data_IF_880288623776
#
_entry.id   IF_880288623776
#
_cell.length_a   1.000
_cell.length_b   1.000
_cell.length_c   1.000
_cell.angle_alpha   90.00
_cell.angle_beta   90.00
_cell.angle_gamma   90.00
#
_symmetry.space_group_name_H-M   'P 1'
#
loop_
_entity.id
_entity.type
_entity.pdbx_description
1 polymer ?
#
# COMPACT_ATOMS: atom_id res chain seq x y z
N UNK A 1 -24.58 -12.48 20.49
CA UNK A 1 -24.03 -11.21 20.97
C UNK A 1 -24.01 -10.11 19.73
N UNK A 2 -24.84 -9.34 19.50
CA UNK A 2 -24.26 -8.24 18.69
C UNK A 2 -22.81 -7.44 18.81
N UNK A 3 -22.00 -7.83 17.69
CA UNK A 3 -20.51 -7.10 17.75
C UNK A 3 -20.88 -5.52 17.66
N UNK A 4 -20.46 -4.93 18.43
CA UNK A 4 -20.11 -3.26 18.80
C UNK A 4 -19.97 -2.61 17.86
N UNK A 5 -20.06 -1.97 16.81
CA UNK A 5 -19.48 -1.08 15.99
C UNK A 5 -18.41 -0.48 16.75
N UNK A 6 -17.01 -0.30 15.60
CA UNK A 6 -16.02 0.65 16.37
C UNK A 6 -16.14 1.93 15.16
N UNK A 7 -15.35 2.65 15.15
CA UNK A 7 -15.28 3.70 14.58
C UNK A 7 -13.31 4.14 14.30
N UNK A 8 -12.95 3.36 13.18
CA UNK A 8 -11.72 3.46 12.87
C UNK A 8 -11.11 4.70 12.68
N UNK A 9 -10.00 5.43 13.12
CA UNK A 9 -9.62 6.29 12.50
C UNK A 9 -8.93 6.64 11.62
N UNK A 10 -9.04 6.78 10.51
CA UNK A 10 -7.76 6.77 9.10
C UNK A 10 -8.45 7.62 8.21
N UNK A 11 -7.45 7.92 7.52
CA UNK A 11 -7.42 8.73 6.30
C UNK A 11 -8.91 9.75 6.42
N UNK A 12 -9.16 9.87 4.97
CA UNK A 12 -10.19 10.66 4.13
C UNK A 12 -11.93 9.73 4.48
N UNK A 13 -11.78 8.04 5.26
CA UNK A 13 -13.08 7.83 4.52
C UNK A 13 -13.51 7.18 6.21
N UNK A 14 -14.85 7.52 6.56
CA UNK A 14 -15.78 7.09 7.33
C UNK A 14 -15.39 5.77 7.28
N UNK A 15 -14.65 4.50 8.66
CA UNK A 15 -14.20 3.01 8.08
C UNK A 15 -15.19 2.57 9.46
N UNK A 16 -16.19 1.43 9.53
CA UNK A 16 -16.44 1.22 10.75
C UNK A 16 -15.72 -0.06 11.03
N UNK A 17 -15.70 -0.70 11.55
CA UNK A 17 -15.07 -2.35 12.42
C UNK A 17 -16.32 -2.43 12.98
N UNK A 18 -16.54 -3.80 12.58
CA UNK A 18 -17.86 -4.89 13.10
C UNK A 18 -17.82 -6.23 12.80
N UNK A 19 -16.84 -6.72 14.21
CA UNK A 19 -16.39 -8.09 14.53
C UNK A 19 -14.67 -8.08 13.50
N UNK A 20 -15.10 -9.28 12.88
CA UNK A 20 -13.78 -9.13 11.93
C UNK A 20 -13.64 -9.02 10.09
N UNK A 21 -14.96 -7.47 10.50
CA UNK A 21 -14.91 -6.90 9.57
C UNK A 21 -15.23 -5.47 9.23
N UNK A 22 -14.37 -4.80 8.27
CA UNK A 22 -14.63 -3.68 7.50
C UNK A 22 -15.76 -3.04 6.82
N UNK A 23 -16.57 -2.22 7.08
CA UNK A 23 -17.48 -1.55 6.51
C UNK A 23 -16.88 -0.29 6.17
N UNK A 24 -17.22 0.26 4.58
CA UNK A 24 -16.77 1.27 4.03
C UNK A 24 -17.34 2.21 3.13
N UNK A 25 -17.47 3.43 2.79
CA UNK A 25 -18.53 3.64 1.57
C UNK A 25 -17.75 3.86 0.17
N UNK A 26 -18.33 3.27 -0.51
CA UNK A 26 -18.11 3.10 -2.15
C UNK A 26 -17.46 4.22 -2.65
N UNK A 27 -16.46 4.59 -3.50
CA UNK A 27 -15.88 5.69 -4.44
C UNK A 27 -15.64 5.78 -5.96
N UNK A 28 -15.20 6.01 -6.46
CA UNK A 28 -14.61 6.48 -7.84
C UNK A 28 -13.81 4.86 -8.10
N UNK A 29 -13.92 3.77 -8.35
CA UNK A 29 -12.78 2.70 -9.03
C UNK A 29 -13.09 1.66 -7.64
N UNK A 30 -14.16 2.05 -7.00
CA UNK A 30 -14.60 1.02 -5.89
C UNK A 30 -14.77 -0.07 -6.88
N UNK A 31 -15.79 -0.36 -7.98
CA UNK A 31 -15.59 -2.19 -8.89
C UNK A 31 -14.66 -2.39 -9.20
N UNK A 32 -13.48 -1.61 -9.51
CA UNK A 32 -12.19 -2.41 -10.11
C UNK A 32 -11.31 -2.81 -8.81
N UNK A 33 -11.44 -2.15 -7.81
CA UNK A 33 -10.69 -2.39 -6.17
C UNK A 33 -11.83 -4.15 -6.02
N UNK A 34 -12.36 -3.76 -6.28
CA UNK A 34 -13.76 -5.26 -5.51
C UNK A 34 -12.94 -6.36 -6.50
N UNK A 35 -13.16 -5.74 -7.77
CA UNK A 35 -12.63 -6.87 -8.86
C UNK A 35 -11.07 -7.57 -8.57
N UNK A 36 -10.41 -6.32 -8.50
CA UNK A 36 -8.80 -6.67 -7.57
C UNK A 36 -8.41 -7.65 -6.28
N UNK A 37 -9.14 -7.29 -5.36
CA UNK A 37 -9.35 -8.00 -4.28
C UNK A 37 -10.02 -9.53 -4.39
N UNK A 38 -10.79 -9.29 -5.43
CA UNK A 38 -11.67 -11.18 -5.82
C UNK A 38 -10.63 -11.88 -6.66
N UNK A 39 -9.62 -11.63 -7.00
CA UNK A 39 -8.42 -11.82 -8.09
C UNK A 39 -7.17 -12.17 -6.80
N UNK A 40 -6.97 -11.42 -6.20
CA UNK A 40 -6.14 -11.56 -5.35
C UNK A 40 -6.25 -12.77 -4.62
N UNK A 41 -7.13 -12.68 -3.70
CA UNK A 41 -7.71 -13.71 -3.07
C UNK A 41 -7.89 -15.21 -4.41
N UNK A 42 -8.50 -15.44 -5.26
CA UNK A 42 -8.25 -16.12 -6.21
C UNK A 42 -6.88 -16.78 -6.34
N UNK A 43 -6.08 -16.11 -6.23
CA UNK A 43 -4.89 -16.00 -6.52
C UNK A 43 -4.12 -16.62 -5.53
N UNK A 44 -4.20 -16.77 -4.55
CA UNK A 44 -3.56 -16.86 -2.80
C UNK A 44 -2.82 -15.83 -2.37
N UNK A 45 -2.90 -14.37 -2.83
CA UNK A 45 -2.35 -13.70 -2.32
C UNK A 45 -3.15 -13.12 -1.18
N UNK A 46 -1.84 -13.39 -0.01
CA UNK A 46 -2.49 -13.44 1.36
C UNK A 46 -2.13 -11.81 2.28
N UNK A 47 -1.69 -11.15 1.38
CA UNK A 47 -1.79 -9.77 2.16
C UNK A 47 -2.76 -8.81 2.06
N UNK A 48 -3.84 -8.92 0.93
CA UNK A 48 -4.65 -8.11 0.77
C UNK A 48 -5.87 -8.63 1.72
N UNK A 49 -6.98 -7.68 1.91
CA UNK A 49 -8.34 -8.29 2.76
C UNK A 49 -8.93 -8.79 1.59
N UNK A 50 -9.73 -10.13 1.88
CA UNK A 50 -10.85 -10.75 1.33
C UNK A 50 -12.12 -9.37 1.15
N UNK A 51 -12.60 -9.13 -0.22
CA UNK A 51 -13.69 -8.53 -0.89
C UNK A 51 -14.93 -9.52 -0.69
N UNK A 52 -16.05 -8.94 0.76
CA UNK A 52 -16.96 -9.87 1.59
C UNK A 52 -17.96 -9.96 0.63
N UNK A 53 -18.26 -8.62 -0.11
CA UNK A 53 -19.61 -8.32 -0.63
C UNK A 53 -20.16 -6.71 -0.54
N UNK A 54 -20.94 -6.61 -0.71
CA UNK A 54 -21.63 -5.10 0.01
C UNK A 54 -22.97 -5.82 0.84
N UNK A 55 -23.12 -4.29 1.99
CA UNK A 55 -23.59 -4.19 2.69
C UNK A 55 -25.13 -4.04 2.04
N UNK A 56 -26.29 -4.23 2.40
CA UNK A 56 -27.90 -3.67 2.52
C UNK A 56 -27.92 -2.12 1.63
N UNK A 57 -26.91 -1.36 2.39
CA UNK A 57 -26.50 0.20 2.27
C UNK A 57 -25.73 0.50 0.96
N UNK A 58 -25.10 -0.89 0.70
CA UNK A 58 -24.50 -0.57 -0.13
C UNK A 58 -22.79 -0.55 -0.62
N UNK A 59 -22.48 0.01 1.05
CA UNK A 59 -21.48 0.09 1.86
C UNK A 59 -20.47 -1.25 1.22
N UNK A 60 -18.98 -1.24 0.91
CA UNK A 60 -18.12 -2.43 0.69
C UNK A 60 -17.86 -2.63 2.25
N UNK A 61 -17.98 -4.26 1.99
CA UNK A 61 -17.63 -5.44 2.85
C UNK A 61 -16.14 -5.94 2.93
N UNK A 62 -15.24 -5.33 3.65
CA UNK A 62 -13.98 -6.38 3.56
C UNK A 62 -13.70 -7.07 5.14
N UNK A 63 -12.77 -8.33 5.23
CA UNK A 63 -12.11 -8.09 5.98
C UNK A 63 -11.58 -7.62 7.11
N UNK A 64 -11.85 -7.65 7.62
CA UNK A 64 -10.60 -6.42 8.68
C UNK A 64 -9.29 -7.87 8.71
N UNK A 65 -7.72 -6.91 8.16
CA UNK A 65 -6.93 -7.20 8.80
C UNK A 65 -6.20 -7.13 10.11
N UNK A 66 -5.80 -7.92 10.87
CA UNK A 66 -5.75 -8.01 12.18
C UNK A 66 -4.01 -7.77 12.25
N UNK A 67 -4.07 -7.02 13.26
CA UNK A 67 -2.44 -6.06 13.30
C UNK A 67 -2.36 -4.51 13.17
N UNK A 68 -1.11 -3.91 13.23
CA UNK A 68 -1.38 -2.32 13.38
C UNK A 68 -0.56 -1.80 12.39
N UNK A 69 -1.87 -0.99 11.83
CA UNK A 69 -1.53 0.41 10.96
C UNK A 69 0.11 1.18 11.11
N UNK A 70 0.67 1.30 10.33
CA UNK A 70 1.85 2.18 10.38
C UNK A 70 1.26 3.46 10.63
N UNK A 71 1.63 4.59 11.63
CA UNK A 71 1.73 5.68 11.89
C UNK A 71 2.70 6.39 12.33
N UNK A 72 2.63 7.74 11.78
CA UNK A 72 3.73 8.57 12.00
C UNK A 72 3.83 9.66 12.97
N UNK A 73 5.04 10.01 14.02
CA UNK A 73 6.22 9.25 13.71
C UNK A 73 6.11 7.69 13.81
N UNK A 74 7.02 6.96 12.96
CA UNK A 74 7.10 5.44 12.93
C UNK A 74 7.60 5.01 14.06
N UNK A 75 6.67 3.95 15.41
CA UNK A 75 7.31 3.02 15.80
C UNK A 75 8.26 2.58 15.57
N UNK A 76 9.21 2.16 16.70
CA UNK A 76 10.27 1.32 17.02
C UNK A 76 10.45 0.35 16.24
N UNK A 77 9.51 -0.48 16.15
CA UNK A 77 9.58 -1.36 15.56
C UNK A 77 9.27 -1.74 14.10
N UNK A 78 8.77 -0.85 13.33
CA UNK A 78 8.53 -0.37 12.39
C UNK A 78 9.57 0.70 11.85
N UNK A 79 10.79 1.35 12.64
CA UNK A 79 11.95 1.37 11.82
C UNK A 79 13.10 0.40 11.72
N UNK A 80 12.84 -0.91 12.06
CA UNK A 80 13.47 -2.02 12.06
C UNK A 80 13.65 -2.34 10.45
N UNK A 81 15.18 -3.29 10.37
CA UNK A 81 15.15 -3.51 9.03
C UNK A 81 14.59 -4.29 8.47
N UNK A 82 13.61 -5.82 9.34
CA UNK A 82 13.13 -6.42 9.02
C UNK A 82 11.00 -5.56 8.85
N UNK A 83 11.13 -4.75 9.04
CA UNK A 83 9.91 -4.18 8.55
C UNK A 83 10.19 -3.62 7.04
N UNK A 84 11.80 -3.09 6.64
CA UNK A 84 11.65 -2.84 5.34
C UNK A 84 11.41 -4.09 4.40
N UNK A 85 12.35 -5.03 5.09
CA UNK A 85 12.44 -6.14 4.02
C UNK A 85 10.80 -6.99 4.09
N UNK A 86 10.36 -7.21 4.82
CA UNK A 86 8.80 -7.33 4.68
C UNK A 86 8.15 -6.88 4.08
N UNK A 87 8.32 -5.22 3.90
CA UNK A 87 7.64 -4.30 2.89
C UNK A 87 8.06 -4.56 1.78
N UNK A 88 9.29 -5.08 1.12
CA UNK A 88 9.84 -4.90 -0.11
C UNK A 88 8.94 -5.65 -1.02
N UNK A 89 9.21 -7.33 -0.16
CA UNK A 89 9.26 -8.36 -0.38
C UNK A 89 7.47 -8.67 -0.54
N UNK A 90 6.23 -7.97 0.37
CA UNK A 90 4.86 -7.68 -0.20
C UNK A 90 4.70 -7.31 -1.35
N UNK A 91 5.54 -6.00 -1.26
CA UNK A 91 5.10 -5.02 -2.79
C UNK A 91 5.35 -6.08 -4.14
N UNK A 92 6.56 -6.60 -3.95
CA UNK A 92 7.13 -7.38 -4.73
C UNK A 92 6.33 -8.37 -5.03
N UNK A 93 5.61 -9.55 -4.49
CA UNK A 93 4.99 -10.27 -4.11
C UNK A 93 3.52 -9.88 -4.69
N UNK A 94 3.20 -8.79 -4.65
CA UNK A 94 1.73 -8.07 -5.48
C UNK A 94 1.63 -7.69 -6.60
N UNK A 95 3.25 -7.21 -7.43
CA UNK A 95 3.30 -7.02 -8.70
C UNK A 95 3.42 -8.21 -9.55
N UNK A 96 4.18 -9.16 -8.77
CA UNK A 96 4.06 -10.62 -9.48
C UNK A 96 2.91 -11.37 -9.91
N UNK A 97 1.91 -11.23 -8.94
CA UNK A 97 0.65 -11.54 -9.11
C UNK A 97 -0.44 -10.47 -10.17
N UNK A 98 0.02 -9.26 -10.11
CA UNK A 98 -0.64 -8.44 -10.92
C UNK A 98 -0.06 -8.20 -12.20
N UNK A 99 0.86 -8.92 -13.00
CA UNK A 99 1.83 -8.24 -14.00
C UNK A 99 0.96 -8.85 -15.09
N UNK A 100 -0.12 -9.52 -15.18
CA UNK A 100 -0.79 -10.04 -16.52
C UNK A 100 -2.14 -9.30 -16.50
N UNK A 101 -2.66 -8.61 -15.00
CA UNK A 101 -3.82 -8.29 -15.14
C UNK A 101 -3.84 -6.82 -15.52
N UNK A 102 -2.50 -5.98 -15.77
CA UNK A 102 -2.41 -4.95 -15.86
C UNK A 102 -3.04 -4.01 -17.23
N UNK A 103 -3.18 -4.70 -18.22
CA UNK A 103 -3.54 -4.61 -19.24
C UNK A 103 -5.21 -5.03 -19.35
N UNK A 104 -5.68 -5.78 -18.54
CA UNK A 104 -7.46 -6.03 -18.89
C UNK A 104 -8.36 -5.49 -18.63
N UNK A 105 -7.37 -4.24 -17.30
CA UNK A 105 -8.55 -3.38 -16.84
C UNK A 105 -7.79 -1.79 -16.68
N UNK A 106 -8.14 -1.06 -17.60
CA UNK A 106 -6.92 0.10 -17.54
C UNK A 106 -7.82 1.43 -17.10
N UNK A 107 -9.00 1.33 -17.37
CA UNK A 107 -9.90 2.18 -17.26
C UNK A 107 -10.90 2.35 -16.13
N UNK A 108 -11.25 3.32 -15.12
CA UNK A 108 -12.79 2.98 -14.29
C UNK A 108 -12.27 2.72 -12.89
N UNK A 109 -10.35 3.08 -12.90
CA UNK A 109 -9.67 3.14 -11.24
C UNK A 109 -9.74 5.15 -10.89
N UNK A 110 -9.72 5.20 -9.64
CA UNK A 110 -9.80 6.37 -9.27
C UNK A 110 -8.43 6.93 -9.82
N UNK A 111 -7.40 6.90 -9.88
CA UNK A 111 -6.19 6.74 -10.32
C UNK A 111 -5.81 6.66 -12.10
N UNK A 112 -5.68 7.79 -12.75
CA UNK A 112 -5.31 7.57 -14.28
C UNK A 112 -4.33 6.56 -14.16
N UNK A 113 -4.65 5.11 -15.48
CA UNK A 113 -3.55 4.11 -15.46
C UNK A 113 -2.00 4.91 -15.83
N UNK A 114 -1.37 4.82 -16.07
CA UNK A 114 0.41 5.01 -16.70
C UNK A 114 1.09 4.14 -17.07
N UNK A 115 1.41 4.28 -18.12
CA UNK A 115 2.12 3.76 -19.34
C UNK A 115 3.79 3.67 -18.46
N UNK A 116 4.79 2.10 -18.83
CA UNK A 116 3.76 1.06 -19.29
C UNK A 116 2.90 0.47 -18.28
N UNK A 117 2.15 -0.42 -18.47
CA UNK A 117 1.17 -0.96 -18.17
C UNK A 117 1.82 -2.18 -17.65
N UNK A 118 2.90 -2.29 -16.42
CA UNK A 118 3.59 -3.50 -15.90
C UNK A 118 3.04 -4.76 -14.75
N UNK A 119 2.31 -3.27 -14.29
CA UNK A 119 1.73 -4.26 -12.73
C UNK A 119 0.33 -3.09 -12.56
N UNK A 120 -0.44 -3.83 -11.83
CA UNK A 120 -1.52 -3.14 -10.91
C UNK A 120 -0.67 -2.59 -9.72
N UNK A 121 -0.34 -1.16 -10.01
CA UNK A 121 0.27 -0.61 -8.44
C UNK A 121 -0.78 -0.45 -7.66
N UNK A 122 -0.19 -0.52 -5.79
CA UNK A 122 -1.29 0.35 -5.20
C UNK A 122 -1.38 1.33 -5.03
N UNK A 123 -0.43 2.00 -5.82
CA UNK A 123 -0.10 4.00 -5.79
C UNK A 123 -0.27 4.85 -4.66
N UNK A 124 -0.27 3.91 -3.18
CA UNK A 124 -0.36 4.84 -2.02
C UNK A 124 0.40 3.56 -1.17
N UNK A 125 1.23 3.06 -1.08
CA UNK A 125 2.34 1.73 -0.38
C UNK A 125 2.98 2.32 0.44
N UNK A 126 2.69 2.76 1.20
CA UNK A 126 3.41 3.37 2.66
C UNK A 126 3.07 2.48 3.84
N UNK A 127 3.97 2.76 5.17
CA UNK A 127 3.74 2.15 6.23
C UNK A 127 2.24 2.26 6.98
N UNK A 128 1.66 3.70 6.78
CA UNK A 128 0.07 3.44 7.40
C UNK A 128 -1.06 2.98 6.49
N UNK A 129 -0.64 2.24 5.24
CA UNK A 129 -1.60 1.32 4.11
C UNK A 129 -1.09 -0.16 4.77
N UNK A 130 -0.12 -0.48 5.29
CA UNK A 130 0.60 -1.72 5.68
C UNK A 130 0.03 -1.92 7.07
N UNK A 131 0.00 -3.63 7.57
CA UNK A 131 -0.52 -3.76 8.65
C UNK A 131 0.10 -4.76 9.00
N UNK A 132 0.68 -4.51 10.50
CA UNK A 132 2.19 -5.24 10.87
C UNK A 132 1.95 -6.13 12.13
N UNK A 133 2.20 -7.23 12.24
CA UNK A 133 2.70 -8.21 13.06
C UNK A 133 3.84 -7.65 13.83
N UNK A 134 4.37 -7.10 15.04
CA UNK A 134 5.33 -6.36 15.13
C UNK A 134 6.17 -5.77 14.17
N UNK A 135 6.96 -6.14 13.85
CA UNK A 135 7.98 -5.44 12.62
C UNK A 135 7.85 -6.09 11.13
N UNK A 136 7.13 -7.34 11.45
CA UNK A 136 6.44 -8.07 10.08
C UNK A 136 5.11 -7.63 9.44
N UNK A 137 5.71 -6.87 8.41
CA UNK A 137 4.11 -6.98 7.62
C UNK A 137 3.39 -7.95 7.18
N UNK A 138 1.93 -7.77 7.70
CA UNK A 138 0.88 -8.77 7.69
C UNK A 138 0.05 -8.41 6.41
N UNK A 139 -0.14 -7.51 6.37
CA UNK A 139 -1.02 -6.95 5.74
C UNK A 139 -1.20 -5.79 4.66
N UNK A 140 -1.74 -5.31 3.61
CA UNK A 140 -1.89 -4.33 2.78
C UNK A 140 -3.23 -3.98 2.50
N UNK A 141 -3.45 -2.74 2.80
CA UNK A 141 -4.90 -2.44 2.95
C UNK A 141 -4.73 -1.12 2.31
N UNK A 142 -6.34 -0.66 1.80
CA UNK A 142 -6.41 0.60 1.43
C UNK A 142 -6.07 1.08 -0.29
N UNK A 143 -6.29 0.06 -1.14
CA UNK A 143 -6.51 -0.26 -2.09
C UNK A 143 -7.03 0.81 -3.23
N UNK A 144 -7.61 2.06 -2.75
CA UNK A 144 -8.52 2.98 -3.69
C UNK A 144 -7.68 3.68 -4.43
N UNK A 145 -5.98 3.65 -4.51
CA UNK A 145 -5.32 4.28 -5.41
C UNK A 145 -5.13 3.35 -6.44
N UNK A 146 -4.88 2.09 -6.02
CA UNK A 146 -4.40 1.19 -7.24
C UNK A 146 -5.10 1.57 -8.96
N UNK A 147 -3.85 0.99 -9.49
CA UNK A 147 -3.90 1.38 -10.76
C UNK A 147 -2.96 0.89 -12.00
N UNK A 148 -3.24 0.46 -12.65
CA UNK A 148 -2.25 0.01 -13.75
C UNK A 148 -0.86 0.94 -13.90
N UNK A 149 -0.11 0.29 -14.13
CA UNK A 149 1.40 1.65 -14.15
C UNK A 149 3.00 0.52 -14.14
N UNK A 150 3.76 1.32 -14.00
CA UNK A 150 5.10 0.87 -14.03
C UNK A 150 5.70 0.31 -12.52
N UNK A 151 6.23 -0.39 -12.94
CA UNK A 151 6.27 -0.74 -11.35
C UNK A 151 7.23 -0.02 -10.19
N UNK A 152 8.30 0.74 -11.13
CA UNK A 152 9.18 1.64 -10.57
C UNK A 152 8.42 3.13 -9.60
N UNK A 153 6.85 3.21 -10.09
CA UNK A 153 6.07 4.23 -9.53
C UNK A 153 5.79 3.78 -7.87
N UNK A 154 5.11 2.55 -7.30
CA UNK A 154 5.29 1.72 -6.36
C UNK A 154 6.50 2.36 -5.20
N UNK A 155 7.58 1.49 -6.02
CA UNK A 155 8.86 1.53 -5.49
C UNK A 155 9.45 2.46 -5.10
N UNK A 156 9.24 3.50 -5.93
CA UNK A 156 9.65 4.77 -5.65
C UNK A 156 9.25 5.21 -4.60
N UNK A 157 7.72 5.24 -4.68
CA UNK A 157 6.83 5.90 -3.19
C UNK A 157 6.74 5.23 -1.67
N UNK A 158 7.49 3.64 -2.17
CA UNK A 158 7.50 2.81 -0.98
C UNK A 158 8.67 3.24 -0.64
N UNK A 159 9.39 3.42 -0.90
CA UNK A 159 11.27 4.04 -0.87
C UNK A 159 10.88 5.33 -0.26
N UNK A 160 10.51 6.01 -0.77
CA UNK A 160 10.25 7.61 0.09
C UNK A 160 9.36 7.63 1.58
N UNK A 161 8.71 6.40 1.42
CA UNK A 161 7.65 6.23 2.96
C UNK A 161 8.58 5.57 3.79
N UNK A 162 8.59 4.46 3.67
CA UNK A 162 10.14 3.11 4.47
C UNK A 162 11.29 3.68 4.74
N UNK A 163 12.04 4.39 3.70
CA UNK A 163 13.64 4.72 4.42
C UNK A 163 13.32 6.30 4.80
N UNK A 164 12.18 6.55 5.00
CA UNK A 164 11.59 7.85 5.51
C UNK A 164 12.66 9.20 4.98
N UNK A 165 12.51 9.82 3.45
CA UNK A 165 13.33 10.27 2.38
C UNK A 165 13.48 11.60 2.81
N UNK A 166 14.19 11.97 3.77
CA UNK A 166 13.37 13.64 4.40
C UNK A 166 14.19 14.81 4.83
N UNK A 167 14.45 16.14 4.80
CA UNK A 167 15.45 16.72 5.01
C UNK A 167 16.17 16.33 6.70
N UNK A 168 17.23 16.62 6.80
CA UNK A 168 17.33 16.51 8.08
C UNK A 168 16.84 17.49 9.57
N UNK A 169 16.27 16.84 10.57
CA UNK A 169 15.46 18.00 11.42
C UNK A 169 14.18 17.35 11.43
N UNK A 170 13.09 16.64 10.14
CA UNK A 170 11.52 16.93 10.19
C UNK A 170 11.52 15.51 11.26
N UNK A 171 10.36 16.12 11.87
CA UNK A 171 10.15 15.42 13.06
C UNK A 171 9.51 13.97 12.34
N UNK A 172 9.44 13.37 10.96
CA UNK A 172 8.58 12.35 10.26
C UNK A 172 9.53 11.38 10.27
N UNK A 173 10.77 11.99 10.28
CA UNK A 173 12.35 11.18 9.78
C UNK A 173 12.84 10.50 10.64
N UNK A 174 14.01 10.30 10.42
CA UNK A 174 14.72 9.18 11.70
C UNK A 174 16.09 8.84 10.73
N UNK A 175 17.08 8.58 11.81
CA UNK A 175 18.60 8.58 11.12
C UNK A 175 18.86 9.69 10.61
N UNK A 176 20.32 9.00 9.89
CA UNK A 176 21.32 10.50 9.29
C UNK A 176 20.66 9.89 7.90
N UNK A 177 20.86 10.89 7.33
CA UNK A 177 21.36 10.92 5.54
C UNK A 177 21.76 9.00 4.75
N UNK A 178 23.06 9.01 5.55
CA UNK A 178 23.48 7.33 5.47
C UNK A 178 22.48 6.29 5.34
N UNK A 179 21.81 6.41 7.15
CA UNK A 179 20.73 5.59 7.23
C UNK A 179 19.19 5.38 6.26
N UNK A 180 19.18 6.63 5.92
CA UNK A 180 18.07 6.47 4.53
C UNK A 180 18.82 5.93 3.43
N UNK A 181 20.16 6.49 3.06
CA UNK A 181 20.39 5.52 1.68
C UNK A 181 20.26 4.34 2.27
N UNK A 182 20.69 3.49 3.40
CA UNK A 182 21.03 2.24 3.58
C UNK A 182 19.85 1.59 3.58
N UNK A 183 18.64 2.09 3.72
CA UNK A 183 17.23 1.80 4.37
C UNK A 183 16.78 1.39 2.47
N UNK A 184 16.72 2.67 1.86
CA UNK A 184 16.79 2.94 0.34
C UNK A 184 17.15 1.55 -0.61
N UNK A 185 18.53 1.08 -0.11
CA UNK A 185 18.97 0.07 -1.10
C UNK A 185 19.01 -1.38 -0.10
N UNK A 186 18.73 -1.29 0.87
CA UNK A 186 17.94 -2.69 1.68
C UNK A 186 16.50 -2.83 0.82
N UNK A 187 15.56 -1.84 0.83
CA UNK A 187 14.35 -2.15 0.07
C UNK A 187 14.79 -2.63 -1.33
N UNK A 188 15.22 -2.13 -2.19
CA UNK A 188 15.55 -2.03 -3.40
C UNK A 188 16.40 -3.49 -3.62
N UNK A 189 17.41 -3.95 -2.67
CA UNK A 189 17.92 -5.52 -2.63
C UNK A 189 16.76 -6.54 -2.52
N UNK A 190 15.79 -6.07 -1.93
CA UNK A 190 14.46 -7.25 -1.10
C UNK A 190 13.63 -7.16 -1.82
N UNK A 191 12.93 -5.62 -3.08
CA UNK A 191 12.46 -5.71 -3.91
C UNK A 191 12.82 -6.65 -4.87
N UNK A 192 14.35 -6.56 -5.15
CA UNK A 192 14.98 -7.63 -6.77
C UNK A 192 15.18 -5.98 -7.47
N UNK A 193 14.87 -6.73 -8.72
CA UNK A 193 15.70 -6.15 -10.71
C UNK A 193 14.29 -5.05 -10.22
N UNK A 194 15.39 -3.99 -9.96
CA UNK A 194 15.01 -2.47 -9.74
C UNK A 194 15.66 -1.57 -10.33
N UNK A 195 15.71 -0.72 -11.31
CA UNK A 195 16.70 0.72 -12.05
C UNK A 195 17.08 1.48 -10.91
N UNK A 196 17.49 1.24 -9.60
CA UNK A 196 18.23 2.06 -8.78
C UNK A 196 18.36 3.55 -8.89
N UNK A 197 18.99 4.23 -10.20
CA UNK A 197 19.47 5.45 -10.55
C UNK A 197 18.27 5.86 -11.19
N UNK A 198 16.72 5.26 -11.81
CA UNK A 198 15.49 5.79 -11.96
C UNK A 198 14.64 5.88 -10.33
N UNK A 199 14.71 5.11 -9.14
CA UNK A 199 13.90 5.34 -8.33
C UNK A 199 13.95 7.36 -7.72
N UNK A 200 15.12 7.74 -7.56
CA UNK A 200 15.52 9.45 -6.87
C UNK A 200 14.65 9.71 -7.86
N UNK A 201 15.18 10.06 -9.27
CA UNK A 201 14.08 10.72 -10.18
C UNK A 201 12.79 10.37 -10.53
N UNK A 202 12.26 9.09 -10.11
CA UNK A 202 10.50 8.38 -9.62
C UNK A 202 10.35 9.08 -8.91
N UNK A 203 10.87 9.32 -7.48
CA UNK A 203 10.81 9.74 -6.11
C UNK A 203 10.39 11.72 -6.31
N UNK A 204 11.27 11.95 -6.99
CA UNK A 204 10.89 13.59 -6.50
C UNK A 204 10.08 14.05 -7.59
N UNK A 205 9.52 13.08 -8.89
CA UNK A 205 8.63 13.20 -10.35
C UNK A 205 7.17 13.04 -9.26
N UNK A 206 7.02 11.96 -8.42
CA UNK A 206 5.91 11.24 -7.67
C UNK A 206 5.71 12.37 -6.68
N UNK A 207 6.49 13.31 -6.34
CA UNK A 207 5.56 14.08 -5.29
C UNK A 207 5.88 15.85 -5.62
N UNK A 208 6.03 15.62 -6.83
CA UNK A 208 5.46 16.87 -7.54
C UNK A 208 3.82 16.61 -8.23
N UNK A 209 3.67 15.68 -8.71
CA UNK A 209 2.51 15.17 -8.97
C UNK A 209 1.85 15.05 -7.66
N UNK A 210 2.06 14.96 -6.88
CA UNK A 210 1.39 15.12 -5.39
C UNK A 210 0.80 16.48 -4.86
N UNK A 211 1.34 17.55 -5.52
CA UNK A 211 1.18 19.05 -5.42
C UNK A 211 0.37 19.72 -6.47
N UNK A 212 0.07 19.20 -7.88
CA UNK A 212 -0.28 19.45 -8.69
C UNK A 212 -1.44 19.43 -8.54
#
# INVERSE_FOLDING_TARGET
MSEVPEDLQGGSTEVTKVGGRVLRSRRQGSTNVEWLLTVLERRGFRYSPRFLGLSDDGQQVLEFMEGRAGSYPLPAALRSDEAVISAARALRSLHEVTSDLATEVVEGWMLEAVEPYEVICHGDFAPYNCVFDESRLVGIIDFDTAHPGPRIRDVAYAIYRFAPLTAPGNAVGFGSLAEQARRARLFCDEYGEVNRTQVIETVCRRLLDLVS
#
